data_IF_592431640265
#
_entry.id   IF_592431640265
#
_cell.length_a   1.000
_cell.length_b   1.000
_cell.length_c   1.000
_cell.angle_alpha   90.00
_cell.angle_beta   90.00
_cell.angle_gamma   90.00
#
_symmetry.space_group_name_H-M   'P 1'
#
loop_
_entity.id
_entity.type
_entity.pdbx_description
1 polymer ?
#
# COMPACT_ATOMS: atom_id res chain seq x y z
N UNK A 1 -24.25 21.22 -10.13
CA UNK A 1 -24.46 19.84 -9.84
C UNK A 1 -22.79 19.59 -8.69
N UNK A 2 -21.30 20.28 -8.86
CA UNK A 2 -20.65 20.13 -8.43
C UNK A 2 -20.82 20.75 -6.40
N UNK A 3 -21.16 21.96 -6.66
CA UNK A 3 -21.35 22.47 -5.32
C UNK A 3 -22.23 21.95 -3.84
N UNK A 4 -23.45 20.86 -5.06
CA UNK A 4 -24.06 20.21 -4.26
C UNK A 4 -23.45 18.75 -3.21
N UNK A 5 -22.51 18.36 -4.25
CA UNK A 5 -21.28 17.30 -3.90
C UNK A 5 -20.86 17.68 -3.05
N UNK A 6 -19.96 19.06 -2.82
CA UNK A 6 -18.93 19.55 -1.93
C UNK A 6 -20.05 19.73 -0.34
N UNK A 7 -20.76 20.24 -0.81
CA UNK A 7 -21.90 20.46 0.47
C UNK A 7 -21.97 19.58 1.06
N UNK A 8 -22.48 18.31 0.19
CA UNK A 8 -22.37 16.83 1.16
C UNK A 8 -21.26 16.36 2.04
N UNK A 9 -20.02 16.61 1.19
CA UNK A 9 -19.07 15.93 1.64
C UNK A 9 -18.43 17.02 3.03
N UNK A 10 -18.72 18.21 3.10
CA UNK A 10 -18.79 18.69 4.05
C UNK A 10 -19.63 18.45 5.28
N UNK A 11 -20.75 18.33 4.82
CA UNK A 11 -21.83 18.01 6.14
C UNK A 11 -21.52 16.53 6.56
N UNK A 12 -20.62 15.63 5.55
CA UNK A 12 -20.15 14.30 6.29
C UNK A 12 -18.83 14.28 6.97
N UNK A 13 -18.36 14.91 6.90
CA UNK A 13 -16.98 15.57 7.59
C UNK A 13 -17.30 15.94 9.21
N UNK A 14 -18.12 17.35 8.73
CA UNK A 14 -18.91 17.77 10.30
C UNK A 14 -19.24 16.64 11.29
N UNK A 15 -20.42 15.55 10.66
CA UNK A 15 -20.40 14.55 11.16
C UNK A 15 -19.57 13.29 11.68
N UNK A 16 -18.24 13.84 11.36
CA UNK A 16 -17.12 12.78 12.00
C UNK A 16 -17.18 11.56 11.20
N UNK A 17 -17.54 11.52 9.95
CA UNK A 17 -17.38 10.18 9.12
C UNK A 17 -16.13 10.64 8.52
N UNK A 18 -15.06 9.41 8.57
CA UNK A 18 -13.95 9.56 8.02
C UNK A 18 -14.08 9.48 6.08
N UNK A 19 -13.61 10.97 5.17
CA UNK A 19 -13.92 10.36 3.59
C UNK A 19 -12.98 10.19 3.15
N UNK A 20 -12.17 8.68 2.54
CA UNK A 20 -10.66 8.12 2.43
C UNK A 20 -11.18 6.81 2.19
N UNK A 21 -9.78 6.18 2.49
CA UNK A 21 -8.94 4.91 2.82
C UNK A 21 -9.21 4.45 4.16
N UNK A 22 -9.90 3.38 4.39
CA UNK A 22 -10.53 3.26 5.89
C UNK A 22 -8.96 2.95 6.94
N UNK A 23 -9.37 4.09 7.73
CA UNK A 23 -8.13 3.95 9.24
C UNK A 23 -7.77 2.52 9.53
N UNK A 24 -6.33 2.28 9.37
CA UNK A 24 -5.78 0.90 10.11
C UNK A 24 -6.07 -0.28 8.63
N UNK A 25 -6.28 0.29 7.41
CA UNK A 25 -6.66 -0.68 6.26
C UNK A 25 -4.85 -0.45 5.54
N UNK A 26 -3.73 0.34 6.14
CA UNK A 26 -2.48 -0.25 6.10
C UNK A 26 -2.00 -1.05 6.30
N UNK A 27 -1.32 -2.75 5.46
CA UNK A 27 -0.67 -3.74 5.68
C UNK A 27 0.53 -3.58 6.82
N UNK A 28 0.40 -4.46 7.83
CA UNK A 28 1.39 -4.66 8.79
C UNK A 28 2.72 -5.09 7.86
N UNK A 29 3.99 -4.70 8.68
CA UNK A 29 5.10 -5.10 7.95
C UNK A 29 5.05 -6.97 7.77
N UNK A 30 4.47 -7.54 8.48
CA UNK A 30 4.16 -9.10 8.99
C UNK A 30 3.59 -9.59 8.03
N UNK A 31 1.88 -8.52 7.68
CA UNK A 31 0.88 -9.08 6.81
C UNK A 31 2.25 -9.03 5.40
N UNK A 32 2.26 -7.75 4.88
CA UNK A 32 3.27 -7.56 3.51
C UNK A 32 4.33 -8.54 3.44
N UNK A 33 4.96 -8.92 4.31
CA UNK A 33 5.82 -10.05 4.10
C UNK A 33 5.10 -11.25 3.84
N UNK A 34 4.41 -12.01 4.68
CA UNK A 34 3.46 -13.11 4.25
C UNK A 34 2.48 -12.86 3.18
N UNK A 35 2.13 -11.83 2.47
CA UNK A 35 1.44 -11.68 1.24
C UNK A 35 2.34 -11.67 -0.05
N UNK A 36 3.73 -11.53 0.20
CA UNK A 36 4.89 -11.25 -0.91
C UNK A 36 6.12 -11.88 -0.37
N UNK A 37 5.73 -13.47 -0.21
CA UNK A 37 7.19 -14.46 0.10
C UNK A 37 8.03 -14.90 -1.70
N UNK A 38 7.35 -14.84 -2.78
CA UNK A 38 8.38 -15.10 -3.41
C UNK A 38 9.48 -13.27 -3.98
N UNK A 39 8.46 -12.46 -3.31
CA UNK A 39 9.50 -11.28 -3.79
C UNK A 39 10.73 -11.46 -2.48
N UNK A 40 10.20 -11.75 -1.22
CA UNK A 40 11.63 -11.65 -0.38
C UNK A 40 12.56 -13.05 -0.60
N UNK A 41 11.70 -14.03 -1.51
CA UNK A 41 12.96 -15.14 -1.52
C UNK A 41 13.96 -14.66 -2.91
N UNK A 42 13.48 -13.86 -3.60
CA UNK A 42 14.35 -12.95 -5.00
C UNK A 42 15.12 -11.95 -4.70
N UNK A 43 14.45 -11.29 -3.64
CA UNK A 43 15.31 -9.87 -2.65
C UNK A 43 16.65 -10.47 -2.12
N UNK A 44 16.12 -12.04 -1.13
CA UNK A 44 17.40 -12.78 -0.91
C UNK A 44 18.68 -13.13 -1.84
N UNK A 45 18.25 -13.73 -3.29
CA UNK A 45 18.82 -13.42 -3.86
C UNK A 45 19.74 -13.28 -4.75
N UNK A 46 19.37 -11.77 -4.60
CA UNK A 46 19.85 -10.27 -5.19
C UNK A 46 19.70 -9.98 -6.65
N UNK A 47 18.50 -10.36 -6.77
CA UNK A 47 17.72 -9.78 -8.02
C UNK A 47 17.58 -8.27 -8.06
N UNK A 48 17.57 -7.72 -8.93
CA UNK A 48 17.44 -6.24 -9.12
C UNK A 48 15.78 -6.23 -8.88
N UNK A 49 16.02 -4.64 -8.19
CA UNK A 49 13.92 -4.37 -7.91
C UNK A 49 13.56 -4.64 -9.64
N UNK A 50 13.88 -3.92 -10.53
CA UNK A 50 13.24 -4.00 -11.73
C UNK A 50 12.76 -5.14 -12.40
N UNK A 51 13.71 -5.96 -12.59
CA UNK A 51 13.41 -7.59 -12.79
C UNK A 51 12.67 -8.63 -11.66
N UNK A 52 12.59 -8.43 -10.77
CA UNK A 52 11.77 -8.75 -9.84
C UNK A 52 10.29 -8.08 -9.79
N UNK A 53 10.12 -6.64 -10.03
CA UNK A 53 8.91 -6.29 -10.42
C UNK A 53 8.22 -6.31 -11.87
N UNK A 54 9.07 -7.25 -12.71
CA UNK A 54 8.13 -7.64 -13.82
C UNK A 54 7.31 -8.82 -13.99
N UNK A 55 7.79 -9.68 -12.58
CA UNK A 55 7.19 -10.54 -12.43
C UNK A 55 5.71 -10.75 -11.40
N UNK A 56 5.78 -9.86 -9.99
CA UNK A 56 5.19 -9.75 -9.25
C UNK A 56 4.20 -8.26 -9.11
N UNK A 57 4.85 -7.06 -8.80
CA UNK A 57 4.33 -5.79 -8.88
C UNK A 57 4.96 -4.91 -9.20
N UNK A 58 4.02 -3.71 -8.91
CA UNK A 58 5.38 -2.02 -8.98
C UNK A 58 6.56 -2.44 -8.34
N UNK A 59 7.48 -1.44 -8.68
CA UNK A 59 8.91 -1.23 -8.55
C UNK A 59 8.08 -1.04 -6.93
N UNK A 60 7.46 0.02 -6.84
CA UNK A 60 7.20 0.61 -5.30
C UNK A 60 6.90 -0.05 -4.35
N UNK A 61 5.91 -1.24 -4.32
CA UNK A 61 5.37 -2.49 -3.58
C UNK A 61 6.45 -3.19 -3.14
N UNK A 62 8.02 -4.19 -4.35
CA UNK A 62 8.85 -4.17 -3.85
C UNK A 62 10.03 -3.55 -3.19
N UNK A 63 10.24 -2.43 -3.50
CA UNK A 63 10.75 -1.18 -2.29
C UNK A 63 10.34 -1.40 -1.14
N UNK A 64 8.83 -1.49 -1.00
CA UNK A 64 7.95 -1.68 0.43
C UNK A 64 8.58 -2.95 1.16
N UNK A 65 8.54 -3.84 0.40
CA UNK A 65 8.87 -5.47 0.78
C UNK A 65 10.27 -5.54 1.49
N UNK A 66 10.98 -4.73 0.78
CA UNK A 66 12.67 -4.87 0.87
C UNK A 66 12.99 -3.92 1.79
N UNK A 67 12.07 -2.66 2.52
CA UNK A 67 12.42 -1.87 3.78
C UNK A 67 11.59 -2.89 5.08
N UNK A 68 10.61 -3.42 4.90
CA UNK A 68 10.26 -4.03 5.97
C UNK A 68 11.01 -5.53 6.28
N UNK A 69 12.36 -5.80 5.43
CA UNK A 69 13.12 -6.26 5.79
C UNK A 69 14.29 -6.58 6.70
N UNK A 70 14.61 -4.85 6.61
CA UNK A 70 15.66 -4.77 7.17
C UNK A 70 15.44 -3.77 8.30
N UNK A 71 14.18 -3.44 8.69
CA UNK A 71 13.56 -2.17 9.53
C UNK A 71 13.22 -3.55 10.77
#
# INVERSE_FOLDING_TARGET
MVERTISSMQATKRKGKYIGRPRGSAKTKDQLLKEYPGVVWELREGLSLRKIAGSYRSVHTVQKVKKSLIA
#
